data_IF_473008455760
#
_entry.id   IF_473008455760
#
_cell.length_a   1.000
_cell.length_b   1.000
_cell.length_c   1.000
_cell.angle_alpha   90.00
_cell.angle_beta   90.00
_cell.angle_gamma   90.00
#
_symmetry.space_group_name_H-M   'P 1'
#
loop_
_entity.id
_entity.type
_entity.pdbx_description
1 polymer ?
#
# COMPACT_ATOMS: atom_id res chain seq x y z
N UNK A 1 -32.86 9.92 2.70
CA UNK A 1 -32.33 9.13 3.87
C UNK A 1 -31.39 8.45 3.70
N UNK A 2 -30.48 8.86 4.76
CA UNK A 2 -28.98 8.42 4.12
C UNK A 2 -28.59 7.05 4.83
N UNK A 3 -28.26 6.26 4.20
CA UNK A 3 -28.12 5.19 4.75
C UNK A 3 -26.31 4.86 5.31
N UNK A 4 -25.90 6.03 5.25
CA UNK A 4 -24.43 6.05 6.01
C UNK A 4 -24.15 5.46 7.47
N UNK A 5 -23.53 4.34 7.19
CA UNK A 5 -23.06 3.48 7.92
C UNK A 5 -22.13 4.82 9.11
N UNK A 6 -22.73 5.12 10.33
CA UNK A 6 -22.10 6.20 11.36
C UNK A 6 -20.54 5.53 11.73
N UNK A 7 -20.67 4.45 11.86
CA UNK A 7 -19.10 3.87 12.01
C UNK A 7 -17.99 4.03 10.82
N UNK A 8 -18.21 4.21 9.66
CA UNK A 8 -17.74 4.51 8.26
C UNK A 8 -16.71 5.47 8.50
N UNK A 9 -17.56 6.55 8.80
CA UNK A 9 -16.68 7.92 9.04
C UNK A 9 -15.40 7.88 10.49
N UNK A 10 -15.53 7.01 11.49
CA UNK A 10 -14.43 6.79 12.26
C UNK A 10 -13.59 5.54 11.51
N UNK A 11 -13.86 4.96 10.84
CA UNK A 11 -13.46 4.05 10.40
C UNK A 11 -12.37 4.78 9.79
N UNK A 12 -12.59 5.40 8.37
CA UNK A 12 -11.33 6.22 8.21
C UNK A 12 -10.98 7.20 8.75
N UNK A 13 -11.57 7.75 9.94
CA UNK A 13 -10.79 8.69 11.08
C UNK A 13 -9.81 7.67 11.47
N UNK A 14 -9.46 6.70 11.85
CA UNK A 14 -9.03 5.98 12.13
C UNK A 14 -7.72 5.75 11.62
N UNK A 15 -7.91 5.54 10.29
CA UNK A 15 -6.81 5.25 8.84
C UNK A 15 -6.54 6.14 8.35
N UNK A 16 -6.90 7.45 9.25
CA UNK A 16 -5.68 8.72 8.61
C UNK A 16 -5.16 9.17 9.94
N UNK A 17 -5.67 8.51 11.26
CA UNK A 17 -4.85 9.11 11.59
C UNK A 17 -3.50 7.50 11.63
N UNK A 18 -3.61 6.28 11.68
CA UNK A 18 -2.59 5.55 11.36
C UNK A 18 -1.66 6.01 10.11
N UNK A 19 -2.30 6.90 9.21
CA UNK A 19 -1.48 7.16 7.90
C UNK A 19 -0.19 7.89 8.12
N UNK A 20 -1.14 9.01 9.12
CA UNK A 20 -0.56 10.57 9.60
C UNK A 20 1.23 9.44 10.53
N UNK A 21 0.74 8.60 11.02
CA UNK A 21 2.05 8.20 11.90
C UNK A 21 2.81 7.61 10.58
N UNK A 22 2.64 6.58 9.76
CA UNK A 22 3.27 6.15 8.13
C UNK A 22 3.93 7.15 7.71
N UNK A 23 3.44 8.11 7.74
CA UNK A 23 4.39 9.30 7.03
C UNK A 23 5.56 10.04 7.72
N UNK A 24 4.91 10.24 9.20
CA UNK A 24 5.74 10.60 10.02
C UNK A 24 7.53 9.42 10.37
N UNK A 25 6.74 8.10 10.59
CA UNK A 25 7.99 7.28 10.16
C UNK A 25 8.37 7.20 8.96
N UNK A 26 7.90 7.43 7.71
CA UNK A 26 8.46 7.25 6.36
C UNK A 26 9.19 8.36 7.15
N UNK A 27 9.56 9.72 6.97
CA UNK A 27 9.93 10.71 6.74
C UNK A 27 11.55 10.28 7.87
N UNK A 28 11.24 9.93 8.98
CA UNK A 28 12.23 9.88 9.88
C UNK A 28 12.76 8.48 9.48
N UNK A 29 12.14 7.26 9.05
CA UNK A 29 12.80 6.49 8.43
C UNK A 29 13.46 6.00 6.85
N UNK A 30 13.11 7.19 6.08
CA UNK A 30 13.79 7.54 5.25
C UNK A 30 12.90 6.76 3.91
N UNK A 31 11.60 6.00 4.30
CA UNK A 31 11.10 4.67 3.77
C UNK A 31 10.47 5.75 2.22
N UNK A 32 10.01 5.29 1.02
CA UNK A 32 9.77 5.68 0.23
C UNK A 32 8.27 6.25 0.08
N UNK A 33 8.27 7.16 -1.11
CA UNK A 33 6.74 8.08 -0.72
C UNK A 33 5.64 6.63 -1.56
N UNK A 34 4.97 6.29 -0.85
CA UNK A 34 3.49 5.60 -2.05
C UNK A 34 2.10 6.75 -1.71
N UNK A 35 1.68 6.34 -2.46
CA UNK A 35 0.03 6.90 -3.07
C UNK A 35 -0.87 6.07 -2.07
N UNK A 36 -1.68 6.69 -1.13
CA UNK A 36 -2.47 5.97 -0.03
C UNK A 36 -3.68 6.44 -0.25
N UNK A 37 -4.72 5.03 -0.20
CA UNK A 37 -6.11 5.19 -0.41
C UNK A 37 -6.52 4.58 1.02
N UNK A 38 -7.63 6.05 1.00
CA UNK A 38 -8.73 5.27 2.76
C UNK A 38 -10.05 4.90 1.93
N UNK A 39 -10.06 4.13 2.12
CA UNK A 39 -11.61 3.24 1.52
C UNK A 39 -12.62 3.78 2.74
N UNK A 40 -13.49 3.38 2.49
CA UNK A 40 -14.92 3.37 2.91
C UNK A 40 -15.12 2.50 4.18
N UNK A 41 -14.72 1.62 4.04
CA UNK A 41 -14.78 0.78 4.99
C UNK A 41 -13.25 0.60 5.95
N UNK A 42 -12.72 1.64 6.10
CA UNK A 42 -11.65 2.07 6.98
C UNK A 42 -10.12 1.27 6.53
N UNK A 43 -10.29 0.88 5.24
CA UNK A 43 -9.23 -0.31 4.75
C UNK A 43 -8.04 1.07 4.25
N UNK A 44 -6.66 0.76 4.38
CA UNK A 44 -5.63 2.26 4.08
C UNK A 44 -4.67 1.18 3.45
N UNK A 45 -5.08 2.17 1.98
CA UNK A 45 -3.83 0.69 0.54
C UNK A 45 -2.70 1.87 0.33
N UNK A 46 -1.49 1.33 0.56
CA UNK A 46 -0.49 2.14 -0.20
C UNK A 46 -0.31 1.47 -1.33
N UNK A 47 -0.22 2.61 -2.48
CA UNK A 47 0.28 1.88 -3.88
C UNK A 47 1.66 2.40 -4.30
N UNK A 48 2.55 1.37 -4.56
CA UNK A 48 3.65 1.81 -5.01
C UNK A 48 3.77 2.98 -6.57
N UNK A 49 3.90 3.96 -6.55
CA UNK A 49 4.25 4.58 -7.94
C UNK A 49 5.01 4.34 -8.66
N UNK A 50 4.40 3.98 -9.88
CA UNK A 50 5.12 3.23 -11.28
C UNK A 50 6.19 4.32 -11.68
N UNK A 51 5.46 5.72 -11.69
CA UNK A 51 5.38 6.94 -12.57
C UNK A 51 6.69 7.39 -13.04
N UNK A 52 7.97 6.90 -11.78
CA UNK A 52 9.22 7.94 -11.49
C UNK A 52 10.24 6.32 -11.14
N UNK A 53 9.87 5.32 -11.24
CA UNK A 53 10.67 4.41 -10.41
C UNK A 53 10.83 3.15 -11.67
N UNK A 54 11.33 2.51 -11.22
CA UNK A 54 12.46 1.56 -12.34
C UNK A 54 11.44 -0.22 -11.73
N UNK A 55 11.63 -0.81 -12.47
CA UNK A 55 10.55 -2.18 -11.72
C UNK A 55 11.73 -2.43 -10.33
N UNK A 56 13.02 -2.61 -10.41
CA UNK A 56 13.62 -2.68 -9.15
C UNK A 56 13.64 -1.91 -7.98
N UNK A 57 13.31 -0.67 -8.63
CA UNK A 57 13.07 0.60 -7.64
C UNK A 57 11.56 0.52 -7.14
N UNK A 58 10.33 -0.21 -7.48
CA UNK A 58 9.09 -0.21 -7.17
C UNK A 58 9.42 -1.35 -6.48
N UNK A 59 10.17 -2.55 -6.73
CA UNK A 59 9.74 -3.81 -5.64
C UNK A 59 10.77 -3.59 -4.41
N UNK A 60 11.99 -2.68 -4.26
CA UNK A 60 12.36 -2.21 -3.20
C UNK A 60 11.28 -1.44 -2.12
N UNK A 61 10.96 -0.69 -3.23
CA UNK A 61 9.82 0.44 -2.55
C UNK A 61 8.82 -0.74 -1.82
N UNK A 62 8.34 -1.45 -2.12
CA UNK A 62 7.35 -2.70 -1.64
C UNK A 62 7.77 -3.25 -0.89
N UNK A 63 9.24 -3.60 -0.06
CA UNK A 63 9.88 -4.52 0.13
C UNK A 63 9.82 -3.66 2.08
N UNK A 64 10.52 -2.05 1.25
CA UNK A 64 10.72 -1.87 2.54
C UNK A 64 9.49 -1.52 3.24
N UNK A 65 8.89 -0.93 2.75
CA UNK A 65 7.30 -1.15 3.51
C UNK A 65 6.56 -2.11 4.48
N UNK A 66 6.89 -3.18 3.05
CA UNK A 66 5.96 -4.83 3.64
C UNK A 66 7.24 -4.56 5.41
N UNK A 67 8.70 -4.48 5.27
CA UNK A 67 9.44 -5.00 6.40
C UNK A 67 9.40 -4.19 7.22
N UNK A 68 8.86 -2.96 7.50
CA UNK A 68 8.79 -2.23 8.30
C UNK A 68 7.40 -2.44 8.82
N UNK A 69 6.25 -3.09 8.04
CA UNK A 69 4.87 -3.08 8.70
C UNK A 69 4.94 -4.23 9.48
N UNK A 70 5.69 -5.20 8.83
CA UNK A 70 5.72 -6.68 9.03
C UNK A 70 4.40 -7.07 8.38
N UNK A 71 4.38 -6.64 7.62
CA UNK A 71 3.18 -7.87 6.55
C UNK A 71 3.04 -8.77 6.20
N UNK A 72 2.30 -9.44 6.01
CA UNK A 72 1.73 -10.39 6.41
C UNK A 72 1.15 -11.00 4.31
N UNK A 73 1.36 -12.06 4.15
CA UNK A 73 0.38 -12.74 3.23
C UNK A 73 1.19 -12.34 1.86
N UNK A 74 2.44 -11.96 1.94
CA UNK A 74 2.85 -11.66 0.74
C UNK A 74 2.74 -12.09 -0.49
N UNK A 75 2.20 -11.71 -1.73
CA UNK A 75 2.21 -12.62 -2.76
C UNK A 75 2.92 -12.15 -3.71
N UNK A 76 3.26 -12.75 -5.00
CA UNK A 76 4.17 -12.07 -6.39
C UNK A 76 3.79 -12.88 -7.25
N UNK A 77 3.05 -12.39 -7.90
CA UNK A 77 2.11 -13.18 -8.99
C UNK A 77 2.65 -12.61 -10.17
N UNK A 78 3.04 -12.72 -11.54
CA UNK A 78 3.34 -12.60 -13.06
C UNK A 78 1.87 -13.03 -13.46
N UNK A 79 1.67 -11.80 -14.55
CA UNK A 79 0.03 -12.25 -14.95
C UNK A 79 0.41 -12.21 -16.24
N UNK A 80 -0.48 -12.80 -17.20
CA UNK A 80 -0.38 -13.12 -18.55
C UNK A 80 0.45 -11.82 -19.03
N UNK A 81 0.06 -10.87 -18.92
CA UNK A 81 0.63 -9.43 -19.47
C UNK A 81 1.82 -8.92 -19.01
N UNK A 82 2.68 -9.65 -18.36
CA UNK A 82 3.69 -9.70 -17.82
C UNK A 82 4.07 -8.87 -16.87
N UNK A 83 2.75 -8.11 -16.05
CA UNK A 83 2.56 -7.49 -14.58
C UNK A 83 3.02 -8.55 -14.30
N UNK A 84 3.85 -7.70 -12.73
CA UNK A 84 3.57 -8.65 -11.90
C UNK A 84 2.92 -7.48 -10.64
N UNK A 85 2.33 -8.58 -9.91
CA UNK A 85 1.36 -7.93 -8.87
C UNK A 85 2.15 -8.07 -7.64
N UNK A 86 2.13 -7.54 -6.51
CA UNK A 86 2.85 -7.64 -5.31
C UNK A 86 1.61 -7.05 -4.51
N UNK A 87 1.56 -7.75 -3.37
CA UNK A 87 0.48 -7.52 -2.19
C UNK A 87 0.89 -7.89 -1.19
N UNK A 88 0.46 -7.37 -0.30
CA UNK A 88 0.83 -7.65 1.67
C UNK A 88 -0.34 -7.01 2.50
N UNK A 89 -0.24 -7.77 3.19
CA UNK A 89 -1.78 -7.28 4.08
C UNK A 89 -1.00 -6.79 5.54
N UNK A 90 -1.22 -5.53 6.20
CA UNK A 90 -0.67 -5.15 7.37
C UNK A 90 -1.50 -4.72 8.42
N UNK A 91 -1.97 -4.77 9.68
CA UNK A 91 -2.82 -4.72 10.75
C UNK A 91 -2.02 -3.17 11.57
N UNK A 92 -2.40 -2.60 12.37
CA UNK A 92 -1.90 -1.83 13.17
C UNK A 92 -3.37 -1.29 14.32
N UNK A 93 -2.62 -1.29 15.80
CA UNK A 93 -3.76 -0.79 16.03
C UNK A 93 -4.28 -2.55 16.64
N UNK A 94 -5.67 -2.20 17.81
CA UNK A 94 -5.78 -3.03 18.86
C UNK A 94 -7.51 -2.90 18.54
N UNK A 95 -8.04 -4.10 18.90
CA UNK A 95 -9.54 -4.29 18.86
C UNK A 95 -10.46 -3.25 17.97
N UNK A 96 -11.20 -2.39 18.74
CA UNK A 96 -12.56 -1.32 17.88
C UNK A 96 -11.26 -0.55 16.75
N UNK A 97 -9.96 -0.22 17.38
CA UNK A 97 -9.64 0.57 16.27
C UNK A 97 -8.49 0.50 15.78
N UNK A 98 -8.53 -0.88 15.64
CA UNK A 98 -7.82 -1.79 14.16
C UNK A 98 -7.78 -0.78 12.93
N UNK A 99 -7.14 -0.77 12.49
CA UNK A 99 -6.63 -0.49 10.66
C UNK A 99 -6.10 -1.59 9.74
N UNK A 100 -6.70 -2.03 8.94
CA UNK A 100 -6.35 -2.86 8.22
C UNK A 100 -6.15 -2.32 6.81
N UNK A 101 -4.94 -3.28 6.40
CA UNK A 101 -4.91 -2.58 4.47
C UNK A 101 -3.89 -3.05 3.97
N UNK A 102 -3.38 -2.76 3.01
CA UNK A 102 -2.10 -3.47 2.04
C UNK A 102 -1.32 -2.23 1.37
N UNK A 103 -0.22 -3.17 1.19
CA UNK A 103 0.52 -1.97 0.30
C UNK A 103 0.76 -3.22 -1.09
N UNK A 104 1.06 -2.27 -2.15
CA UNK A 104 0.60 -2.89 -3.52
C UNK A 104 1.60 -2.38 -4.49
N UNK A 105 1.67 -3.45 -5.42
CA UNK A 105 2.22 -2.44 -6.44
C UNK A 105 2.09 -3.22 -7.81
N UNK A 106 1.88 -2.91 -9.08
CA UNK A 106 1.78 -3.32 -10.13
C UNK A 106 3.28 -3.35 -10.88
N UNK A 107 4.05 -4.39 -10.98
CA UNK A 107 5.67 -3.73 -11.95
C UNK A 107 5.05 -4.15 -13.33
N UNK A 108 5.35 -3.11 -13.91
CA UNK A 108 5.12 -3.43 -15.47
C UNK A 108 6.23 -4.15 -15.70
N UNK A 109 6.61 -5.24 -16.97
CA UNK A 109 7.93 -5.21 -17.55
C UNK A 109 8.69 -4.03 -18.06
N UNK A 110 9.97 -4.03 -18.40
CA UNK A 110 10.93 -2.89 -18.75
C UNK A 110 10.31 -2.60 -19.75
N UNK A 111 10.10 -1.33 -20.43
CA UNK A 111 9.52 -0.76 -21.85
C UNK A 111 10.91 -1.66 -22.89
N UNK A 112 10.20 -2.66 -23.92
CA UNK A 112 11.49 -3.26 -24.43
C UNK A 112 11.63 -2.41 -25.67
N UNK A 113 12.59 -1.77 -25.90
CA UNK A 113 12.53 -1.35 -27.13
C UNK A 113 12.55 -1.76 -28.24
N UNK A 114 13.13 -3.45 -28.03
CA UNK A 114 13.35 -4.28 -28.53
C UNK A 114 13.98 -3.95 -29.98
N UNK A 115 13.92 -3.89 -30.34
CA UNK A 115 14.06 -3.96 -31.28
C UNK A 115 13.99 -4.82 -32.67
N UNK A 116 13.49 -4.79 -32.44
CA UNK A 116 13.20 -5.80 -33.16
C UNK A 116 13.77 -6.37 -34.04
#
# INVERSE_FOLDING_TARGET
VSESNPYRLRWQQDAHDVLGEFLAAARKENLPALSWTIATSGALVGDVDSLNSTPDGMRAAFEAWTGWLNARGVTDRMRRDGVTHLYAQFRRGEGATEVRGAIRADIHPPFDEEPS
#
